data_IF_935965148555
#
_entry.id   IF_935965148555
#
_cell.length_a   1.000
_cell.length_b   1.000
_cell.length_c   1.000
_cell.angle_alpha   90.00
_cell.angle_beta   90.00
_cell.angle_gamma   90.00
#
_symmetry.space_group_name_H-M   'P 1'
#
loop_
_entity.id
_entity.type
_entity.pdbx_description
1 polymer ?
#
# COMPACT_ATOMS: atom_id res chain seq x y z
N UNK A 1 -23.84 16.22 10.21
CA UNK A 1 -22.50 16.54 9.66
C UNK A 1 -21.77 15.36 10.89
N UNK A 2 -21.13 14.49 10.26
CA UNK A 2 -20.22 13.57 11.28
C UNK A 2 -18.96 13.70 11.30
N UNK A 3 -18.39 13.83 12.54
CA UNK A 3 -17.07 14.57 12.91
C UNK A 3 -16.75 12.83 13.35
N UNK A 4 -15.07 13.08 12.08
CA UNK A 4 -14.31 12.04 12.58
C UNK A 4 -12.86 11.92 12.19
N UNK A 5 -12.33 11.47 13.91
CA UNK A 5 -10.98 11.39 14.45
C UNK A 5 -10.25 10.07 13.34
N UNK A 6 -9.49 10.87 12.61
CA UNK A 6 -8.42 10.15 12.06
C UNK A 6 -6.96 9.89 12.58
N UNK A 7 -6.70 8.70 12.87
CA UNK A 7 -5.06 8.55 13.75
C UNK A 7 -4.44 7.95 12.89
N UNK A 8 -3.86 8.22 12.25
CA UNK A 8 -2.60 7.83 10.89
C UNK A 8 -1.06 8.01 11.83
N UNK A 9 -0.26 6.36 11.60
CA UNK A 9 0.98 6.27 12.09
C UNK A 9 2.25 7.12 11.08
N UNK A 10 2.09 7.33 10.40
CA UNK A 10 2.61 7.72 9.77
C UNK A 10 2.40 9.48 8.67
N UNK A 11 3.63 10.50 8.42
CA UNK A 11 3.33 11.65 7.75
C UNK A 11 4.06 11.39 6.37
N UNK A 12 4.10 9.94 5.92
CA UNK A 12 5.43 9.92 5.00
C UNK A 12 4.20 10.23 3.35
N UNK A 13 4.37 9.86 2.11
CA UNK A 13 3.25 9.37 1.28
C UNK A 13 3.42 8.04 0.49
N UNK A 14 3.64 7.11 1.21
CA UNK A 14 3.53 5.12 1.16
C UNK A 14 2.26 4.76 1.05
N UNK A 15 2.06 3.51 0.53
CA UNK A 15 0.80 3.07 0.20
C UNK A 15 -0.56 3.41 0.89
N UNK A 16 -0.23 3.55 2.11
CA UNK A 16 -1.46 3.48 3.46
C UNK A 16 -1.79 4.75 3.67
N UNK A 17 -0.91 6.09 3.90
CA UNK A 17 -0.39 7.65 3.80
C UNK A 17 -1.51 7.81 2.15
N UNK A 18 -1.22 7.75 0.83
CA UNK A 18 -2.10 7.84 -0.24
C UNK A 18 -3.61 6.90 0.09
N UNK A 19 -3.53 6.42 0.34
CA UNK A 19 -4.63 5.85 0.26
C UNK A 19 -5.85 6.94 1.25
N UNK A 20 -4.95 7.31 2.34
CA UNK A 20 -5.81 8.23 3.95
C UNK A 20 -5.97 9.50 2.89
N UNK A 21 -4.85 9.75 2.28
CA UNK A 21 -5.34 11.41 1.59
C UNK A 21 -5.85 10.88 0.22
N UNK A 22 -6.02 10.52 -0.58
CA UNK A 22 -7.44 9.93 -1.63
C UNK A 22 -8.50 10.11 -0.98
N UNK A 23 -8.64 9.43 0.21
CA UNK A 23 -10.11 9.35 0.74
C UNK A 23 -10.73 10.33 1.19
N UNK A 24 -9.89 11.41 2.30
CA UNK A 24 -9.53 12.50 2.66
C UNK A 24 -10.11 13.60 1.46
N UNK A 25 -9.68 13.84 0.22
CA UNK A 25 -10.01 14.13 -0.64
C UNK A 25 -10.39 14.39 -1.47
N UNK A 26 -11.40 12.90 -1.25
CA UNK A 26 -12.57 12.81 -2.50
C UNK A 26 -14.03 12.83 -1.49
N UNK A 27 -14.08 12.61 -0.47
CA UNK A 27 -14.81 12.32 0.74
C UNK A 27 -15.88 13.89 0.46
N UNK A 28 -17.34 13.25 0.57
CA UNK A 28 -18.35 14.61 0.70
C UNK A 28 -17.94 15.29 2.10
N UNK A 29 -17.19 16.68 2.03
CA UNK A 29 -16.63 17.38 3.10
C UNK A 29 -18.24 18.07 3.62
N UNK A 30 -19.25 18.10 3.00
CA UNK A 30 -20.50 18.57 3.93
C UNK A 30 -21.58 17.35 4.37
N UNK A 31 -20.97 16.26 4.34
CA UNK A 31 -21.92 15.21 5.31
C UNK A 31 -20.57 15.08 6.19
N UNK A 32 -19.55 15.02 5.84
CA UNK A 32 -17.99 14.13 7.18
C UNK A 32 -17.21 15.12 7.53
N UNK A 33 -16.92 15.99 8.26
CA UNK A 33 -15.70 16.57 8.92
C UNK A 33 -14.38 16.00 9.60
N UNK A 34 -13.65 15.58 8.40
CA UNK A 34 -12.67 14.98 8.99
C UNK A 34 -11.60 15.27 9.79
N UNK A 35 -10.87 15.25 10.69
CA UNK A 35 -9.99 15.78 11.74
C UNK A 35 -9.00 14.79 11.70
N UNK A 36 -7.59 15.21 11.29
CA UNK A 36 -6.82 13.97 10.89
C UNK A 36 -5.21 14.22 12.01
N UNK A 37 -4.98 13.09 12.85
CA UNK A 37 -3.62 13.17 13.67
C UNK A 37 -2.90 12.47 13.21
N UNK A 38 -1.56 13.32 12.86
CA UNK A 38 -0.04 12.54 12.40
C UNK A 38 1.11 12.70 14.51
N UNK A 39 2.24 11.58 13.69
CA UNK A 39 2.95 11.90 14.73
C UNK A 39 3.65 12.86 14.42
N UNK A 40 4.01 13.36 13.38
CA UNK A 40 4.97 14.39 12.94
C UNK A 40 4.48 15.27 11.99
N UNK A 41 5.38 16.21 11.34
CA UNK A 41 5.19 17.33 10.70
C UNK A 41 5.58 15.98 8.83
N UNK A 42 5.33 16.39 8.11
CA UNK A 42 5.98 15.55 6.58
C UNK A 42 4.83 15.83 5.68
N UNK A 43 5.25 15.02 4.35
CA UNK A 43 4.90 15.42 2.88
C UNK A 43 3.36 15.01 3.24
N UNK A 44 2.61 14.44 3.50
CA UNK A 44 0.96 13.60 3.99
C UNK A 44 0.48 14.91 4.63
N UNK A 45 1.65 15.32 5.67
CA UNK A 45 0.60 17.14 6.05
C UNK A 45 0.25 18.08 5.23
N UNK A 46 1.41 18.22 4.68
CA UNK A 46 1.55 19.43 3.51
C UNK A 46 0.30 19.05 2.48
N UNK A 47 0.26 17.88 1.90
CA UNK A 47 -0.75 17.47 1.26
C UNK A 47 -2.63 17.60 1.67
N UNK A 48 -2.53 17.13 2.74
CA UNK A 48 -3.80 17.19 3.65
C UNK A 48 -4.31 18.64 3.71
N UNK A 49 -3.11 19.65 4.41
CA UNK A 49 -3.09 21.27 4.46
C UNK A 49 -3.85 21.87 3.04
N UNK A 50 -3.07 21.26 2.12
CA UNK A 50 -3.43 21.99 0.64
C UNK A 50 -5.67 21.96 0.35
N UNK A 51 -5.85 20.33 1.05
CA UNK A 51 -7.03 20.47 0.61
C UNK A 51 -8.22 20.49 2.08
N UNK A 52 -7.52 21.37 2.33
CA UNK A 52 -8.20 21.81 3.59
C UNK A 52 -8.66 21.47 4.83
N UNK A 53 -7.88 20.35 5.29
CA UNK A 53 -8.03 19.45 5.83
C UNK A 53 -7.48 19.49 7.54
N UNK A 54 -8.01 19.60 8.87
CA UNK A 54 -7.73 20.14 9.56
C UNK A 54 -6.40 18.49 10.21
N UNK A 55 -5.17 19.31 10.33
CA UNK A 55 -4.45 18.03 11.05
C UNK A 55 -3.84 18.83 12.14
N UNK A 56 -3.40 17.83 12.99
CA UNK A 56 -3.09 18.16 14.08
C UNK A 56 -1.99 17.07 14.30
N UNK A 57 -0.36 17.55 15.03
CA UNK A 57 0.25 16.81 15.19
C UNK A 57 0.62 16.18 17.25
N UNK A 58 0.40 15.07 17.58
CA UNK A 58 0.70 14.33 19.26
C UNK A 58 0.99 12.63 19.05
N UNK A 59 1.12 12.59 19.38
CA UNK A 59 1.76 11.18 19.71
C UNK A 59 0.61 10.07 19.47
N UNK A 60 0.46 9.12 18.26
CA UNK A 60 -0.14 8.28 17.72
C UNK A 60 -0.37 7.18 18.61
N UNK A 61 0.73 7.06 19.36
CA UNK A 61 1.14 5.34 19.67
C UNK A 61 1.51 4.36 18.73
N UNK A 62 2.82 4.60 18.25
CA UNK A 62 2.97 3.93 17.09
C UNK A 62 3.37 2.44 17.83
N UNK A 63 3.12 1.20 17.49
CA UNK A 63 4.18 0.20 17.64
C UNK A 63 5.03 -0.59 16.95
N UNK A 64 6.18 -0.65 17.51
CA UNK A 64 7.42 -0.95 16.71
C UNK A 64 8.43 -1.61 17.56
N UNK A 65 9.30 -2.79 17.23
CA UNK A 65 10.02 -3.40 17.59
C UNK A 65 10.85 -3.36 18.71
N UNK A 66 11.41 -2.04 19.08
CA UNK A 66 12.00 -1.61 20.10
C UNK A 66 11.26 -1.17 21.38
N UNK A 67 9.89 -1.14 20.99
CA UNK A 67 9.59 -0.25 22.01
C UNK A 67 9.40 -1.10 23.09
N UNK A 68 9.67 -2.34 23.33
CA UNK A 68 9.47 -3.16 24.42
C UNK A 68 10.59 -2.90 25.28
N UNK A 69 11.85 -2.00 25.60
CA UNK A 69 12.48 -1.53 25.98
C UNK A 69 12.17 -0.72 27.57
N UNK A 70 12.53 -0.63 28.12
CA UNK A 70 12.14 -0.05 29.56
C UNK A 70 11.78 1.34 29.59
N UNK A 71 13.22 2.17 28.87
CA UNK A 71 12.89 3.79 28.95
C UNK A 71 12.17 3.77 27.85
N UNK A 72 11.63 3.12 27.11
CA UNK A 72 10.50 3.31 25.73
C UNK A 72 9.24 3.17 26.21
N UNK A 73 9.30 1.99 27.14
CA UNK A 73 7.62 2.02 28.12
C UNK A 73 7.31 3.10 28.86
N UNK A 74 8.75 3.85 29.23
CA UNK A 74 7.82 4.92 30.15
C UNK A 74 7.67 6.36 28.99
N UNK A 75 8.23 6.19 28.36
CA UNK A 75 8.71 7.25 27.13
C UNK A 75 6.49 6.83 26.32
N UNK A 76 6.40 5.67 26.50
CA UNK A 76 4.72 4.89 25.93
C UNK A 76 3.86 5.49 26.72
N UNK A 77 4.04 5.66 27.97
CA UNK A 77 3.09 5.96 28.75
C UNK A 77 3.09 6.96 29.28
N UNK A 78 4.15 8.04 29.16
CA UNK A 78 3.96 9.45 28.95
C UNK A 78 2.98 10.19 27.66
N UNK A 79 3.57 9.28 26.66
CA UNK A 79 2.93 9.60 25.05
C UNK A 79 1.75 8.84 24.96
N UNK A 80 0.93 8.66 25.63
CA UNK A 80 -0.36 7.89 26.22
C UNK A 80 -1.29 9.15 26.78
N UNK A 81 -0.59 9.80 27.86
CA UNK A 81 -1.31 11.15 28.33
C UNK A 81 -1.17 11.91 27.80
N UNK A 82 0.19 12.25 27.11
CA UNK A 82 0.19 13.60 25.92
C UNK A 82 -1.13 13.17 24.98
N UNK A 83 -1.34 12.06 24.24
CA UNK A 83 -2.11 11.92 23.21
C UNK A 83 -3.15 11.88 23.20
N UNK A 84 -3.56 11.95 24.32
CA UNK A 84 -5.22 11.42 24.82
C UNK A 84 -5.73 12.62 25.75
N UNK A 85 -4.64 14.00 26.17
CA UNK A 85 -4.80 15.38 26.24
C UNK A 85 -5.12 16.39 25.62
N UNK A 86 -3.82 16.16 24.26
CA UNK A 86 -4.06 16.73 22.96
C UNK A 86 -5.81 16.65 22.37
N UNK A 87 -6.49 14.99 22.06
CA UNK A 87 -7.64 14.78 21.75
C UNK A 87 -8.99 15.63 22.81
N UNK A 88 -8.56 15.77 23.67
CA UNK A 88 -9.58 16.17 24.71
C UNK A 88 -9.97 17.27 24.61
N UNK A 89 -9.03 18.25 24.15
CA UNK A 89 -8.51 19.92 23.51
C UNK A 89 -9.35 19.29 22.47
N UNK A 90 -9.05 18.69 21.61
CA UNK A 90 -10.33 18.77 19.95
C UNK A 90 -11.26 18.52 20.31
N UNK A 91 -11.83 17.54 21.02
CA UNK A 91 -13.28 16.93 21.15
C UNK A 91 -13.95 17.62 21.90
N UNK A 92 -13.48 18.85 22.48
CA UNK A 92 -14.18 19.87 23.51
C UNK A 92 -14.97 20.66 21.70
N UNK A 93 -14.44 21.26 20.95
CA UNK A 93 -14.89 21.88 20.10
C UNK A 93 -15.49 21.39 18.94
N UNK A 94 -15.04 19.71 18.81
CA UNK A 94 -15.46 19.21 17.55
C UNK A 94 -16.30 18.25 17.58
N UNK A 95 -16.59 17.68 19.01
CA UNK A 95 -17.64 16.31 19.21
C UNK A 95 -17.68 15.01 18.58
N UNK A 96 -16.65 14.59 18.36
CA UNK A 96 -16.20 13.59 17.37
C UNK A 96 -16.99 11.66 17.54
N UNK A 97 -18.00 11.90 16.54
CA UNK A 97 -18.53 10.65 16.31
C UNK A 97 -18.24 9.38 16.41
N UNK A 98 -17.24 9.56 15.23
CA UNK A 98 -16.51 8.13 15.07
C UNK A 98 -14.52 8.31 15.52
N UNK A 99 -14.05 7.83 16.24
CA UNK A 99 -12.53 7.56 16.28
C UNK A 99 -12.42 6.66 15.11
N UNK A 100 -11.31 7.05 13.91
CA UNK A 100 -10.34 6.15 13.08
C UNK A 100 -8.92 5.58 12.99
N UNK A 101 -9.06 4.61 13.12
CA UNK A 101 -7.54 4.27 13.37
C UNK A 101 -6.90 3.09 12.00
N UNK A 102 -6.18 4.63 11.77
CA UNK A 102 -5.10 3.84 10.03
C UNK A 102 -4.08 3.10 10.08
N UNK A 103 -4.37 1.82 10.28
CA UNK A 103 -3.34 0.95 10.39
C UNK A 103 -3.38 0.46 11.63
N UNK A 104 -2.58 -0.87 11.42
CA UNK A 104 -2.68 -1.62 12.99
C UNK A 104 -1.73 -0.88 14.25
N UNK A 105 -0.97 -0.31 13.55
CA UNK A 105 0.17 0.62 14.27
C UNK A 105 -0.22 1.07 15.56
N UNK A 106 -1.29 1.63 15.23
CA UNK A 106 -1.90 2.84 15.82
C UNK A 106 -2.64 2.46 17.65
N UNK A 107 -2.12 2.60 18.11
CA UNK A 107 -3.05 1.99 19.36
C UNK A 107 -3.19 3.29 20.31
N UNK A 108 -3.27 5.08 19.83
CA UNK A 108 -4.26 5.58 20.49
C UNK A 108 -5.68 5.63 20.36
N UNK A 109 -6.27 5.61 18.90
CA UNK A 109 -7.59 5.01 18.71
C UNK A 109 -7.98 4.34 19.93
N UNK A 110 -7.87 3.21 20.55
CA UNK A 110 -8.32 2.71 20.63
C UNK A 110 -8.46 3.07 22.41
N UNK A 111 -7.68 3.68 22.91
CA UNK A 111 -7.23 3.99 23.99
C UNK A 111 -8.36 5.26 24.67
N UNK A 112 -8.23 6.13 23.35
CA UNK A 112 -9.01 7.57 23.37
C UNK A 112 -10.71 7.03 22.91
N UNK A 113 -11.16 6.26 22.24
CA UNK A 113 -12.62 5.85 22.05
C UNK A 113 -12.82 5.24 22.91
N UNK A 114 -11.73 4.05 24.08
CA UNK A 114 -12.88 3.53 24.88
C UNK A 114 -12.60 4.60 26.11
N UNK A 115 -12.01 5.10 26.38
CA UNK A 115 -11.93 6.29 27.47
C UNK A 115 -13.21 7.09 26.83
N UNK A 116 -13.64 7.75 25.94
CA UNK A 116 -14.74 8.50 26.17
C UNK A 116 -15.99 7.91 25.15
N UNK A 117 -15.86 6.46 25.28
CA UNK A 117 -17.26 5.89 24.85
C UNK A 117 -17.53 6.26 23.48
N UNK A 118 -16.50 6.26 22.33
CA UNK A 118 -17.20 6.71 21.31
C UNK A 118 -16.91 5.66 20.17
N UNK A 119 -17.83 5.59 19.19
CA UNK A 119 -17.37 4.39 18.64
C UNK A 119 -16.15 4.42 17.83
N UNK A 120 -15.70 2.99 17.51
CA UNK A 120 -14.35 2.76 17.47
C UNK A 120 -14.24 1.95 15.57
N UNK A 121 -13.50 2.96 14.45
CA UNK A 121 -13.82 2.10 13.67
C UNK A 121 -12.10 1.71 13.20
N UNK A 122 -11.37 0.47 12.82
CA UNK A 122 -9.99 0.56 12.81
C UNK A 122 -9.67 0.23 11.29
N UNK A 123 -9.50 0.81 9.88
CA UNK A 123 -8.81 0.18 8.71
C UNK A 123 -7.37 -0.69 8.83
N UNK A 124 -7.31 -1.95 8.18
CA UNK A 124 -6.41 -2.96 8.64
C UNK A 124 -5.87 -2.80 7.16
N UNK A 125 -4.45 -1.99 6.79
CA UNK A 125 -3.57 -2.03 5.70
C UNK A 125 -2.82 -3.33 5.92
N UNK A 126 -2.27 -4.18 7.03
CA UNK A 126 -1.43 -5.05 7.08
C UNK A 126 -1.83 -6.62 7.38
N UNK A 127 -1.08 -7.50 6.25
CA UNK A 127 -0.46 -8.78 6.45
C UNK A 127 0.06 -9.28 7.76
N UNK A 128 0.24 -9.18 8.57
CA UNK A 128 1.06 -10.11 9.89
C UNK A 128 1.30 -11.17 10.10
N UNK A 129 1.68 -11.63 9.63
CA UNK A 129 2.55 -13.17 9.74
C UNK A 129 3.26 -13.56 10.49
N UNK A 130 4.34 -12.75 10.61
CA UNK A 130 5.69 -12.77 11.51
C UNK A 130 5.78 -11.77 12.45
N UNK A 131 6.22 -11.29 13.68
CA UNK A 131 5.94 -12.37 14.96
C UNK A 131 4.96 -13.45 14.90
N UNK A 132 4.61 -14.53 14.86
CA UNK A 132 3.68 -15.25 15.54
C UNK A 132 2.49 -14.82 16.63
N UNK A 133 3.11 -14.55 18.01
CA UNK A 133 2.75 -13.78 18.92
C UNK A 133 2.08 -12.58 17.91
N UNK A 134 2.12 -11.86 17.90
CA UNK A 134 2.28 -10.13 17.44
C UNK A 134 0.65 -10.75 16.37
N UNK A 135 1.36 -11.43 15.49
CA UNK A 135 -0.12 -12.02 14.90
C UNK A 135 -0.96 -12.64 15.08
N UNK A 136 -1.05 -13.08 16.80
CA UNK A 136 -2.08 -13.45 17.41
C UNK A 136 -2.55 -12.92 18.32
N UNK A 137 -1.93 -11.75 18.41
CA UNK A 137 -2.90 -10.40 19.43
C UNK A 137 -2.97 -9.47 18.54
N UNK A 138 -3.06 -9.19 17.35
CA UNK A 138 -4.11 -7.91 16.66
C UNK A 138 -5.78 -8.58 16.63
N UNK A 139 -5.99 -9.75 16.09
CA UNK A 139 -6.93 -9.94 16.19
C UNK A 139 -7.92 -10.01 17.14
N UNK A 140 -7.51 -10.55 18.43
CA UNK A 140 -8.08 -10.28 19.42
C UNK A 140 -8.34 -8.64 20.33
N UNK A 141 -7.25 -7.87 19.79
CA UNK A 141 -7.52 -6.96 20.26
C UNK A 141 -8.50 -5.74 19.19
N UNK A 142 -8.78 -6.47 18.09
CA UNK A 142 -9.49 -5.89 16.84
C UNK A 142 -10.71 -6.29 17.61
N UNK A 143 -11.38 -7.90 17.63
CA UNK A 143 -12.76 -8.47 18.30
C UNK A 143 -12.99 -7.56 19.32
N UNK A 144 -12.03 -7.14 20.43
CA UNK A 144 -12.31 -7.21 21.62
C UNK A 144 -12.39 -5.18 21.14
N UNK A 145 -12.12 -4.45 20.80
CA UNK A 145 -11.90 -3.23 20.96
C UNK A 145 -12.78 -2.26 19.84
N UNK A 146 -12.60 -3.18 18.83
CA UNK A 146 -13.28 -2.15 17.57
C UNK A 146 -14.72 -2.47 17.12
N UNK A 147 -15.44 -1.56 16.82
CA UNK A 147 -16.95 -1.80 16.60
C UNK A 147 -16.92 -1.91 15.22
N UNK A 148 -15.90 -1.53 14.10
CA UNK A 148 -16.16 -2.19 13.28
C UNK A 148 -14.80 -2.18 12.24
N UNK A 149 -14.28 -3.28 11.39
CA UNK A 149 -13.11 -3.57 11.10
C UNK A 149 -13.13 -3.35 9.60
N UNK A 150 -12.47 -2.27 8.85
CA UNK A 150 -12.28 -2.40 7.77
C UNK A 150 -10.99 -3.02 6.90
N UNK A 151 -11.07 -3.94 5.94
CA UNK A 151 -9.67 -4.65 5.49
C UNK A 151 -9.97 -4.38 4.09
N UNK A 152 -8.76 -3.75 3.53
CA UNK A 152 -8.06 -3.35 1.91
C UNK A 152 -8.29 -4.65 1.20
N UNK A 153 -8.61 -5.49 1.42
CA UNK A 153 -8.85 -7.16 0.67
C UNK A 153 -8.95 -8.52 1.31
N UNK A 154 -9.71 -9.15 0.67
CA UNK A 154 -9.92 -10.36 1.26
C UNK A 154 -8.87 -11.28 1.81
N UNK A 155 -7.89 -11.36 1.30
CA UNK A 155 -6.45 -11.67 2.12
C UNK A 155 -6.15 -11.00 3.39
N UNK A 156 -6.48 -9.31 3.26
CA UNK A 156 -5.77 -9.08 4.90
C UNK A 156 -7.27 -9.59 5.58
N UNK A 157 -8.75 -9.72 5.42
CA UNK A 157 -9.83 -10.13 6.41
C UNK A 157 -8.88 -11.53 6.63
N UNK A 158 -8.79 -12.55 5.16
CA UNK A 158 -8.77 -14.00 5.84
C UNK A 158 -7.20 -14.12 6.88
N UNK A 159 -6.63 -13.57 7.13
CA UNK A 159 -5.19 -13.00 7.88
C UNK A 159 -5.95 -13.05 9.15
N UNK A 160 -6.94 -12.53 9.07
CA UNK A 160 -7.20 -11.89 10.67
C UNK A 160 -8.56 -12.85 10.97
N UNK A 161 -9.34 -13.66 10.09
CA UNK A 161 -10.57 -14.09 10.52
C UNK A 161 -10.03 -15.45 11.20
N UNK A 162 -8.81 -16.12 10.34
CA UNK A 162 -8.25 -17.38 10.18
C UNK A 162 -8.26 -17.95 11.86
N UNK A 163 -7.50 -16.88 12.27
CA UNK A 163 -7.60 -17.18 13.69
C UNK A 163 -8.42 -16.79 14.60
N UNK A 164 -9.45 -16.25 14.79
CA UNK A 164 -10.97 -15.11 15.32
C UNK A 164 -12.21 -15.27 14.10
N UNK A 165 -12.45 -16.61 13.45
CA UNK A 165 -13.60 -16.67 13.31
C UNK A 165 -15.15 -15.76 13.02
N UNK A 166 -14.87 -15.40 14.70
CA UNK A 166 -16.11 -14.13 14.90
C UNK A 166 -15.81 -12.72 14.17
N UNK A 167 -14.44 -13.07 14.43
CA UNK A 167 -14.00 -11.37 14.04
C UNK A 167 -14.49 -11.16 12.42
N UNK A 168 -15.06 -12.32 11.68
CA UNK A 168 -15.84 -12.09 10.46
C UNK A 168 -16.98 -11.02 10.09
N UNK A 169 -17.75 -11.01 11.79
CA UNK A 169 -18.78 -10.42 11.73
C UNK A 169 -18.84 -8.75 12.13
N UNK A 170 -17.51 -8.66 12.38
CA UNK A 170 -17.04 -7.28 12.58
C UNK A 170 -16.26 -6.67 11.12
N UNK A 171 -16.17 -7.45 10.45
CA UNK A 171 -15.01 -7.04 9.28
C UNK A 171 -15.90 -6.50 8.33
N UNK A 172 -15.16 -5.73 7.36
CA UNK A 172 -16.07 -5.57 5.79
C UNK A 172 -14.40 -5.04 5.00
N UNK A 173 -14.67 -5.43 3.97
CA UNK A 173 -13.70 -5.43 2.63
C UNK A 173 -14.00 -4.18 1.84
N UNK A 174 -12.93 -3.61 1.64
CA UNK A 174 -12.80 -2.10 1.03
C UNK A 174 -11.82 -1.82 0.30
N UNK A 175 -11.67 -2.36 -1.34
CA UNK A 175 -10.33 -2.69 -2.05
C UNK A 175 -10.08 -0.38 -1.84
N UNK A 176 -8.63 -0.72 -1.93
CA UNK A 176 -7.59 0.40 -2.04
C UNK A 176 -8.40 1.45 -3.07
N UNK A 177 -8.80 2.32 -3.45
CA UNK A 177 -9.28 3.48 -4.43
C UNK A 177 -7.68 3.93 -4.90
N UNK A 178 -7.72 3.93 -6.28
CA UNK A 178 -6.59 4.91 -7.24
C UNK A 178 -7.07 5.63 -8.13
N UNK A 179 -6.62 7.23 -8.21
CA UNK A 179 -6.88 7.95 -8.79
C UNK A 179 -6.17 7.87 -10.39
N UNK A 180 -6.80 8.48 -11.07
CA UNK A 180 -6.81 8.23 -12.63
C UNK A 180 -6.11 9.85 -12.99
N UNK A 181 -4.90 9.95 -13.10
CA UNK A 181 -4.18 11.29 -13.41
C UNK A 181 -4.36 10.99 -15.10
N UNK A 182 -5.39 11.88 -15.16
CA UNK A 182 -5.78 11.77 -16.01
C UNK A 182 -4.90 13.79 -17.14
N UNK A 183 -4.54 14.60 -16.18
CA UNK A 183 -4.10 15.64 -16.26
C UNK A 183 -2.41 15.36 -16.26
N UNK A 184 -1.68 16.14 -17.50
CA UNK A 184 -0.39 16.18 -17.35
C UNK A 184 0.56 14.55 -16.76
N UNK A 185 0.05 13.78 -17.82
CA UNK A 185 0.82 12.45 -18.58
C UNK A 185 2.75 12.83 -19.05
N UNK A 186 3.22 12.76 -17.71
CA UNK A 186 4.85 12.58 -18.16
C UNK A 186 5.65 12.12 -19.10
N UNK A 187 5.64 12.22 -20.12
CA UNK A 187 5.54 11.01 -21.21
C UNK A 187 7.61 10.99 -21.13
N UNK A 188 7.52 10.40 -21.06
CA UNK A 188 9.33 9.82 -21.19
C UNK A 188 9.32 9.04 -22.28
N UNK A 189 10.89 9.36 -22.50
CA UNK A 189 11.36 7.87 -23.41
C UNK A 189 12.22 7.38 -22.97
N UNK A 190 12.05 6.05 -23.87
CA UNK A 190 13.10 4.60 -23.10
C UNK A 190 14.66 5.32 -23.22
N UNK A 191 14.69 6.42 -24.21
CA UNK A 191 16.28 7.00 -24.37
C UNK A 191 16.67 7.81 -23.08
N UNK A 192 15.86 8.49 -22.06
CA UNK A 192 16.33 9.10 -21.30
C UNK A 192 16.43 8.19 -19.84
N UNK A 193 16.58 7.16 -20.40
CA UNK A 193 16.83 5.88 -19.27
C UNK A 193 18.08 5.03 -19.96
N UNK A 194 18.60 5.63 -21.04
CA UNK A 194 19.97 4.78 -21.91
C UNK A 194 19.54 3.51 -22.46
N UNK A 195 18.20 3.48 -22.95
CA UNK A 195 17.49 1.75 -23.27
C UNK A 195 17.13 2.59 -24.47
N UNK A 196 17.28 1.36 -25.85
CA UNK A 196 16.51 1.46 -26.92
C UNK A 196 15.28 1.53 -27.36
N UNK A 197 14.71 2.25 -27.97
CA UNK A 197 13.07 2.38 -28.51
C UNK A 197 12.78 0.50 -28.61
N UNK A 198 13.29 -0.24 -29.22
CA UNK A 198 12.74 -1.35 -29.58
C UNK A 198 12.80 -2.12 -27.95
N UNK A 199 13.71 -2.05 -27.31
CA UNK A 199 13.84 -2.25 -26.03
C UNK A 199 12.57 -2.65 -25.01
N UNK A 200 12.35 -4.03 -24.26
CA UNK A 200 11.49 -4.79 -23.60
C UNK A 200 11.73 -4.00 -22.35
N UNK A 201 11.28 -3.41 -21.34
CA UNK A 201 11.08 -3.17 -20.17
C UNK A 201 10.15 -3.86 -19.54
N UNK A 202 10.78 -4.36 -18.11
CA UNK A 202 10.34 -4.59 -17.15
C UNK A 202 10.44 -4.32 -15.74
N UNK A 203 9.67 -3.53 -15.46
CA UNK A 203 9.61 -2.65 -14.43
C UNK A 203 9.13 -3.15 -13.32
N UNK A 204 9.93 -2.78 -12.31
CA UNK A 204 9.41 -3.31 -10.75
C UNK A 204 9.41 -2.22 -9.76
N UNK A 205 7.97 -1.55 -9.33
CA UNK A 205 8.13 -0.05 -8.45
C UNK A 205 7.43 -0.85 -7.00
N UNK A 206 8.50 -0.21 -6.36
CA UNK A 206 8.24 -0.38 -4.62
C UNK A 206 9.52 -0.58 -4.14
N UNK A 207 9.35 -0.26 -2.47
CA UNK A 207 10.43 -0.30 -1.79
C UNK A 207 10.87 -1.31 -1.89
N UNK A 208 12.82 -0.83 -1.75
CA UNK A 208 13.41 -2.17 -2.27
C UNK A 208 13.81 -2.57 -0.66
N UNK A 209 13.26 -3.88 -0.66
CA UNK A 209 13.39 -4.37 0.43
C UNK A 209 13.14 -6.62 0.40
N UNK A 210 13.56 -6.75 1.36
CA UNK A 210 13.09 -8.28 1.15
C UNK A 210 12.45 -8.73 0.59
N UNK A 211 11.19 -8.11 1.21
CA UNK A 211 9.46 -8.68 0.65
C UNK A 211 8.96 -8.41 -0.85
N UNK A 212 9.75 -7.33 -1.48
CA UNK A 212 9.21 -6.69 -3.25
C UNK A 212 9.81 -7.56 -4.32
N UNK A 213 11.03 -8.62 -3.92
CA UNK A 213 11.24 -9.86 -4.72
C UNK A 213 12.19 -9.42 -6.04
N UNK A 214 13.01 -7.88 -5.63
CA UNK A 214 13.73 -7.50 -6.38
C UNK A 214 15.31 -8.07 -6.74
N UNK A 215 15.80 -9.03 -5.71
CA UNK A 215 16.50 -10.45 -5.54
C UNK A 215 16.13 -11.68 -6.35
N UNK A 216 15.33 -11.81 -6.03
CA UNK A 216 14.92 -13.17 -7.24
C UNK A 216 14.37 -12.83 -8.51
N UNK A 217 13.84 -11.32 -8.64
CA UNK A 217 14.25 -10.93 -10.01
C UNK A 217 15.04 -10.82 -11.01
N UNK A 218 16.27 -10.01 -10.36
CA UNK A 218 17.59 -9.66 -10.82
C UNK A 218 18.44 -11.30 -10.68
N UNK A 219 18.22 -12.36 -10.04
CA UNK A 219 18.21 -13.29 -9.88
C UNK A 219 18.10 -14.06 -11.43
N UNK A 220 16.69 -14.46 -11.72
CA UNK A 220 16.21 -14.75 -12.62
C UNK A 220 16.52 -14.28 -13.98
N UNK A 221 16.93 -12.60 -13.53
CA UNK A 221 17.56 -12.06 -15.43
C UNK A 221 18.35 -12.48 -15.45
N UNK A 222 19.37 -12.58 -14.34
CA UNK A 222 20.67 -12.84 -14.94
C UNK A 222 21.75 -13.91 -15.27
N UNK A 223 20.29 -15.07 -15.18
CA UNK A 223 20.37 -16.63 -15.27
C UNK A 223 19.85 -16.97 -16.67
N UNK A 224 18.84 -16.09 -17.01
CA UNK A 224 17.74 -16.89 -17.80
C UNK A 224 17.94 -15.66 -19.28
N UNK A 225 17.76 -14.34 -18.61
CA UNK A 225 17.17 -13.58 -19.77
C UNK A 225 18.15 -12.29 -20.17
N UNK A 226 19.75 -12.82 -19.40
CA UNK A 226 20.73 -11.86 -19.72
C UNK A 226 21.38 -11.78 -21.29
N UNK A 227 21.21 -13.09 -21.91
CA UNK A 227 21.58 -13.35 -23.49
C UNK A 227 20.87 -12.31 -24.11
N UNK A 228 19.98 -12.04 -23.92
CA UNK A 228 18.54 -11.52 -25.01
C UNK A 228 19.28 -9.71 -24.71
N UNK A 229 19.66 -9.11 -26.20
CA UNK A 229 20.27 -7.96 -25.81
C UNK A 229 19.06 -6.76 -25.61
N UNK A 230 17.67 -7.39 -26.17
CA UNK A 230 16.53 -5.55 -25.98
C UNK A 230 15.79 -6.07 -24.89
N UNK A 231 16.14 -7.04 -23.68
CA UNK A 231 15.43 -7.12 -22.40
C UNK A 231 16.31 -6.42 -21.32
N UNK A 232 15.53 -5.26 -20.44
CA UNK A 232 15.78 -4.29 -19.56
C UNK A 232 15.47 -4.45 -18.38
N UNK A 233 16.00 -4.52 -17.43
CA UNK A 233 14.92 -4.14 -16.25
C UNK A 233 15.15 -2.34 -15.27
N UNK A 234 14.04 -2.41 -15.06
CA UNK A 234 14.11 -0.65 -13.97
C UNK A 234 13.61 -1.05 -13.20
N UNK A 235 14.27 -0.70 -11.59
CA UNK A 235 13.82 -0.49 -10.42
C UNK A 235 13.54 0.77 -9.80
N UNK A 236 12.53 0.95 -9.31
CA UNK A 236 12.23 2.67 -8.89
C UNK A 236 11.98 2.19 -7.80
N UNK A 237 12.49 2.39 -6.98
CA UNK A 237 12.11 2.97 -5.46
C UNK A 237 13.21 2.92 -4.67
N UNK A 238 13.33 3.41 -3.38
CA UNK A 238 14.39 3.44 -1.91
C UNK A 238 13.80 2.47 -1.04
N UNK A 239 15.36 2.06 -0.30
CA UNK A 239 15.05 1.56 1.11
C UNK A 239 14.44 1.99 1.68
N UNK A 240 14.20 1.71 2.97
CA UNK A 240 13.58 2.21 4.14
C UNK A 240 15.27 2.30 4.72
N UNK A 241 14.89 3.30 5.61
CA UNK A 241 16.05 3.90 6.68
C UNK A 241 16.15 3.01 7.30
N UNK A 242 17.97 2.87 7.59
CA UNK A 242 18.61 1.16 8.42
C UNK A 242 18.12 0.10 7.55
N UNK A 243 17.78 0.27 6.15
CA UNK A 243 17.57 -0.82 5.27
C UNK A 243 18.12 -0.55 3.92
N UNK A 244 18.93 0.05 4.21
CA UNK A 244 20.29 0.43 2.52
C UNK A 244 20.59 -1.01 2.56
N UNK A 245 21.22 -1.89 2.74
CA UNK A 245 22.02 -2.97 2.66
C UNK A 245 21.02 -3.53 1.81
N UNK A 246 20.01 -3.52 0.82
CA UNK A 246 19.12 -4.01 0.37
C UNK A 246 19.44 -3.57 -1.20
N UNK A 247 19.42 -2.27 -1.40
CA UNK A 247 19.69 -1.49 -2.53
C UNK A 247 21.68 -1.78 -2.44
N UNK A 248 22.13 -2.20 -1.49
CA UNK A 248 23.82 -2.21 -2.07
C UNK A 248 23.74 -3.68 -2.21
N UNK A 249 23.24 -4.55 -1.87
CA UNK A 249 23.12 -6.32 -2.57
C UNK A 249 22.95 -5.88 -4.26
N UNK A 250 21.83 -5.26 -4.23
CA UNK A 250 21.39 -5.45 -5.96
C UNK A 250 22.43 -4.50 -6.43
N UNK A 251 22.83 -3.74 -5.85
CA UNK A 251 24.10 -3.12 -6.79
C UNK A 251 25.27 -3.61 -6.82
N UNK A 252 25.54 -4.37 -5.96
CA UNK A 252 26.69 -5.24 -6.24
C UNK A 252 26.97 -6.44 -6.88
N UNK A 253 25.33 -6.90 -7.43
CA UNK A 253 24.99 -8.02 -8.14
C UNK A 253 24.77 -7.28 -9.41
N UNK A 254 24.76 -6.23 -9.81
CA UNK A 254 24.49 -5.20 -11.44
C UNK A 254 25.98 -5.31 -11.31
N UNK A 255 26.51 -4.89 -10.15
CA UNK A 255 28.29 -4.74 -10.93
C UNK A 255 29.21 -5.58 -10.85
N UNK A 256 28.79 -6.84 -10.40
CA UNK A 256 29.39 -8.39 -10.65
C UNK A 256 29.49 -9.02 -11.93
N UNK A 257 27.97 -8.98 -12.09
CA UNK A 257 27.91 -9.39 -13.29
C UNK A 257 27.25 -8.57 -14.79
N UNK A 258 28.48 -7.22 -14.58
CA UNK A 258 28.10 -6.20 -15.84
C UNK A 258 27.05 -5.57 -16.46
N UNK A 259 25.96 -5.90 -15.18
CA UNK A 259 24.57 -5.59 -16.11
C UNK A 259 24.01 -3.91 -16.23
N UNK A 260 25.03 -3.08 -15.46
CA UNK A 260 24.88 -1.39 -15.92
C UNK A 260 24.25 -0.91 -17.36
N UNK A 261 24.30 -1.51 -18.22
CA UNK A 261 23.75 -1.16 -19.48
C UNK A 261 21.99 -1.74 -19.76
N UNK A 262 21.64 -2.64 -18.75
CA UNK A 262 20.96 -3.75 -18.42
C UNK A 262 19.58 -3.77 -17.89
N UNK A 263 20.28 -3.05 -16.41
CA UNK A 263 19.60 -2.89 -15.32
C UNK A 263 19.98 -1.62 -15.12
N UNK A 264 18.88 -0.64 -14.53
CA UNK A 264 18.38 0.44 -13.94
C UNK A 264 17.88 0.73 -12.41
N UNK A 265 18.79 1.65 -11.63
CA UNK A 265 17.87 1.52 -10.44
C UNK A 265 17.30 2.87 -10.69
N UNK A 266 16.17 3.66 -9.86
CA UNK A 266 15.87 4.70 -9.56
C UNK A 266 15.09 4.92 -8.42
N UNK A 267 15.38 6.52 -7.46
CA UNK A 267 15.24 6.34 -6.38
C UNK A 267 13.62 6.06 -6.20
N UNK A 268 12.84 6.50 -5.18
CA UNK A 268 11.48 6.65 -4.75
C UNK A 268 10.89 8.06 -5.68
N UNK A 269 10.11 7.82 -6.34
CA UNK A 269 9.15 8.67 -7.29
C UNK A 269 7.98 8.98 -6.80
N UNK A 270 7.10 10.39 -6.52
CA UNK A 270 6.01 10.31 -6.01
C UNK A 270 5.27 10.33 -7.68
N UNK A 271 5.55 10.70 -8.86
CA UNK A 271 4.94 10.46 -9.98
C UNK A 271 5.74 9.29 -10.77
N UNK A 272 4.67 8.03 -11.30
CA UNK A 272 5.17 7.17 -11.32
C UNK A 272 4.69 7.01 -13.69
N UNK A 273 4.20 8.39 -14.03
CA UNK A 273 3.38 8.15 -15.29
C UNK A 273 4.96 8.09 -16.72
N UNK A 274 5.66 8.94 -15.97
CA UNK A 274 6.70 8.57 -16.66
C UNK A 274 7.79 7.25 -16.98
N UNK A 275 7.67 7.09 -16.38
CA UNK A 275 8.02 5.14 -16.11
C UNK A 275 7.15 4.36 -16.46
N UNK A 276 5.55 4.29 -15.86
CA UNK A 276 4.82 3.94 -16.56
C UNK A 276 4.58 3.58 -18.04
N UNK A 277 5.08 5.15 -18.75
CA UNK A 277 5.05 5.30 -20.21
C UNK A 277 6.27 4.43 -21.01
N UNK A 278 7.43 3.91 -20.56
CA UNK A 278 8.02 3.39 -21.08
C UNK A 278 8.17 1.43 -20.56
N UNK A 279 6.98 1.59 -19.90
CA UNK A 279 7.26 0.27 -19.34
C UNK A 279 6.52 -0.96 -20.20
N UNK A 280 6.87 -1.89 -20.77
CA UNK A 280 6.15 -2.80 -21.37
C UNK A 280 5.37 -3.76 -20.92
N UNK A 281 6.53 -4.47 -19.25
CA UNK A 281 5.67 -5.61 -18.47
C UNK A 281 5.89 -4.20 -17.47
N UNK A 282 5.00 -4.76 -15.88
CA UNK A 282 4.72 -4.63 -14.91
C UNK A 282 5.16 -5.76 -13.82
N UNK A 283 5.94 -5.52 -12.78
CA UNK A 283 6.20 -6.69 -12.71
C UNK A 283 6.34 -6.59 -10.83
N UNK A 284 5.46 -7.38 -10.02
CA UNK A 284 5.11 -7.49 -8.59
C UNK A 284 5.56 -9.39 -7.76
N UNK A 285 7.23 -9.34 -8.07
CA UNK A 285 7.07 -10.78 -7.71
C UNK A 285 7.40 -10.08 -5.92
N UNK A 286 6.52 -10.26 -5.52
CA UNK A 286 7.05 -10.24 -3.86
C UNK A 286 6.60 -11.64 -3.27
N UNK A 287 7.57 -11.88 -2.36
CA UNK A 287 8.12 -13.26 -1.67
C UNK A 287 7.40 -13.32 -0.21
N UNK A 288 6.29 -12.26 0.20
CA UNK A 288 5.66 -12.43 1.43
C UNK A 288 4.18 -11.80 0.83
N UNK A 289 3.09 -12.13 1.37
CA UNK A 289 1.66 -11.15 0.78
C UNK A 289 1.79 -9.98 1.32
N UNK A 290 1.33 -9.19 -0.04
CA UNK A 290 0.90 -8.37 0.01
C UNK A 290 -0.47 -8.07 0.70
N UNK A 291 -0.68 -6.79 0.96
CA UNK A 291 -2.08 -6.64 1.33
C UNK A 291 -2.80 -5.70 0.17
N UNK A 292 -2.78 -5.53 -0.05
CA UNK A 292 -3.35 -5.23 -1.85
C UNK A 292 -2.46 -5.12 -2.38
N UNK A 293 -1.71 -4.22 -3.34
CA UNK A 293 -0.62 -4.10 -4.45
C UNK A 293 -1.58 -2.80 -5.21
N UNK A 294 -1.63 -1.65 -4.64
CA UNK A 294 -1.74 -0.46 -4.96
C UNK A 294 -0.57 0.01 -6.78
N UNK A 295 0.53 -0.48 -6.83
CA UNK A 295 1.42 -0.32 -7.74
C UNK A 295 0.98 -1.15 -8.99
N UNK A 296 0.16 -2.68 -8.51
CA UNK A 296 -0.49 -3.32 -9.54
C UNK A 296 -1.49 -2.59 -10.16
N UNK A 297 -2.53 -1.64 -9.56
CA UNK A 297 -3.83 -1.06 -10.15
C UNK A 297 -3.03 0.27 -10.73
N UNK A 298 -2.04 0.89 -10.20
CA UNK A 298 -1.65 1.70 -11.07
C UNK A 298 -0.84 1.57 -12.22
N UNK A 299 -0.19 0.40 -12.35
CA UNK A 299 0.15 -0.23 -13.59
C UNK A 299 -0.90 -0.64 -14.65
N UNK A 300 -1.93 -1.25 -13.93
CA UNK A 300 -3.17 -1.31 -14.83
C UNK A 300 -3.83 -0.32 -15.75
N UNK A 301 -3.75 0.48 -14.74
CA UNK A 301 -4.61 1.59 -14.94
C UNK A 301 -3.60 2.04 -15.98
N UNK A 302 -2.32 2.38 -16.43
CA UNK A 302 -1.15 2.69 -17.42
C UNK A 302 -1.34 1.67 -18.55
N UNK A 303 -2.30 1.08 -18.32
CA UNK A 303 -2.80 -0.30 -18.97
C UNK A 303 -1.56 -1.28 -19.49
N UNK A 304 -0.84 -1.56 -18.51
CA UNK A 304 0.55 -2.49 -18.68
C UNK A 304 0.27 -4.10 -17.91
N UNK A 305 0.40 -5.22 -18.78
CA UNK A 305 0.43 -6.23 -18.62
C UNK A 305 1.39 -6.26 -16.94
N UNK A 306 0.47 -7.04 -16.01
CA UNK A 306 1.18 -7.26 -14.60
C UNK A 306 1.44 -8.89 -14.82
N UNK A 307 2.54 -8.66 -14.42
CA UNK A 307 3.48 -10.27 -14.07
C UNK A 307 3.18 -10.21 -11.89
N UNK A 308 2.30 -10.95 -11.37
CA UNK A 308 2.60 -10.68 -9.49
C UNK A 308 2.64 -11.61 -9.28
N UNK A 309 3.45 -12.49 -8.01
CA UNK A 309 2.80 -13.53 -7.39
C UNK A 309 1.51 -14.02 -7.02
N UNK A 310 1.27 -14.89 -6.89
CA UNK A 310 -0.22 -15.54 -6.32
C UNK A 310 -0.44 -15.60 -5.04
N UNK A 311 -0.19 -14.74 -4.41
CA UNK A 311 -0.02 -14.22 -2.62
C UNK A 311 -0.66 -12.48 -2.54
N UNK A 312 -1.71 -12.88 -1.57
CA UNK A 312 -1.83 -11.92 -0.85
C UNK A 312 -3.00 -11.27 -1.76
N UNK A 313 -3.26 -9.74 -1.28
CA UNK A 313 -3.94 -8.61 -2.39
C UNK A 313 -3.68 -9.16 -4.04
N UNK A 314 -2.77 -9.47 -4.18
CA UNK A 314 -2.72 -9.22 -5.58
C UNK A 314 -3.08 -10.72 -6.37
N UNK A 315 -3.21 -11.37 -5.78
CA UNK A 315 -4.45 -12.55 -6.33
C UNK A 315 -5.88 -12.04 -6.61
N UNK A 316 -5.74 -11.14 -6.11
CA UNK A 316 -7.37 -10.74 -5.80
C UNK A 316 -7.41 -9.17 -6.95
N UNK A 317 -6.67 -8.61 -7.64
CA UNK A 317 -6.35 -7.43 -8.20
C UNK A 317 -6.07 -8.23 -9.83
N UNK A 318 -5.31 -8.65 -9.71
CA UNK A 318 -4.86 -9.71 -10.94
C UNK A 318 -5.52 -10.78 -11.28
N UNK A 319 -6.42 -11.13 -12.71
CA UNK A 319 -6.99 -12.24 -12.63
C UNK A 319 -6.51 -12.72 -13.96
N UNK A 320 -5.82 -14.08 -13.28
CA UNK A 320 -4.88 -15.12 -14.12
C UNK A 320 -5.17 -14.97 -15.26
N UNK A 321 -4.02 -15.34 -16.43
CA UNK A 321 -4.55 -15.38 -17.78
C UNK A 321 -5.47 -14.53 -18.59
N UNK A 322 -5.87 -13.00 -18.09
CA UNK A 322 -6.65 -11.91 -18.46
C UNK A 322 -6.57 -10.91 -18.37
N UNK A 323 -5.67 -10.42 -17.27
CA UNK A 323 -5.58 -8.81 -16.85
C UNK A 323 -3.79 -8.88 -16.53
N UNK A 324 -3.60 -10.00 -16.74
CA UNK A 324 -2.14 -9.84 -16.32
C UNK A 324 -1.55 -11.76 -16.19
N UNK A 325 -0.61 -12.57 -15.88
CA UNK A 325 0.09 -13.34 -15.26
C UNK A 325 0.28 -13.34 -13.57
N UNK A 326 -0.33 -14.50 -13.15
CA UNK A 326 0.20 -15.26 -11.77
C UNK A 326 0.91 -16.58 -11.70
N UNK A 327 2.25 -15.91 -10.87
CA UNK A 327 3.02 -17.32 -10.51
C UNK A 327 3.38 -17.28 -9.31
N UNK A 328 3.61 -19.04 -8.81
CA UNK A 328 4.33 -19.68 -7.74
C UNK A 328 4.97 -18.51 -7.26
N UNK A 329 5.04 -18.00 -5.91
CA UNK A 329 5.73 -17.20 -5.13
C UNK A 329 7.33 -18.14 -4.93
N UNK A 330 7.44 -19.25 -5.10
CA UNK A 330 8.21 -20.34 -4.49
C UNK A 330 9.03 -20.95 -5.72
N UNK A 331 8.67 -20.51 -6.97
CA UNK A 331 9.51 -20.97 -7.87
C UNK A 331 9.59 -19.74 -8.79
N UNK A 332 11.03 -20.30 -9.45
CA UNK A 332 12.29 -19.18 -10.33
C UNK A 332 11.01 -19.48 -11.84
N UNK A 333 11.03 -20.77 -11.85
CA UNK A 333 11.03 -21.78 -13.35
C UNK A 333 8.90 -20.77 -13.59
N UNK A 334 8.44 -20.64 -12.88
CA UNK A 334 7.14 -20.11 -12.96
C UNK A 334 7.48 -18.23 -13.33
N UNK A 335 8.05 -18.36 -12.45
CA UNK A 335 8.14 -16.89 -12.98
C UNK A 335 8.74 -16.30 -14.19
N UNK A 336 9.85 -17.05 -14.67
CA UNK A 336 10.33 -16.94 -15.73
C UNK A 336 9.59 -17.45 -16.99
N UNK A 337 8.55 -18.72 -17.01
CA UNK A 337 7.49 -18.88 -17.96
C UNK A 337 6.76 -17.52 -18.37
N UNK A 338 5.86 -17.03 -17.46
CA UNK A 338 5.33 -15.87 -17.19
C UNK A 338 6.02 -14.78 -17.97
N UNK A 339 7.28 -14.38 -17.60
CA UNK A 339 7.60 -13.22 -18.35
C UNK A 339 7.74 -13.55 -20.05
N UNK A 340 8.60 -14.85 -20.16
CA UNK A 340 8.70 -15.43 -21.83
C UNK A 340 7.43 -15.22 -21.70
N UNK A 341 6.48 -15.36 -21.68
CA UNK A 341 4.82 -15.76 -22.63
C UNK A 341 4.51 -13.53 -22.88
N UNK A 342 4.67 -13.21 -21.62
CA UNK A 342 4.54 -11.37 -22.50
C UNK A 342 5.48 -11.25 -23.46
N UNK A 343 7.20 -11.66 -23.02
CA UNK A 343 8.62 -11.12 -24.07
C UNK A 343 7.93 -11.40 -25.39
N UNK A 344 7.66 -12.83 -25.39
CA UNK A 344 7.88 -13.19 -27.18
C UNK A 344 6.06 -12.44 -27.88
N UNK A 345 4.83 -12.24 -27.05
CA UNK A 345 3.78 -11.63 -27.75
C UNK A 345 3.22 -9.94 -27.18
N UNK A 346 3.29 -9.33 -28.21
CA UNK A 346 3.19 -8.40 -28.15
C UNK A 346 1.77 -8.29 -28.27
N UNK A 347 0.82 -9.05 -28.50
CA UNK A 347 -0.08 -8.78 -28.53
C UNK A 347 -1.10 -9.40 -27.41
N UNK A 348 -0.58 -10.16 -26.48
CA UNK A 348 -0.95 -10.66 -25.20
C UNK A 348 -1.00 -9.43 -23.84
N UNK A 349 0.69 -9.08 -24.26
CA UNK A 349 0.61 -7.34 -23.79
C UNK A 349 0.12 -6.46 -23.72
N UNK A 350 -0.71 -6.01 -24.82
CA UNK A 350 -1.78 -5.11 -25.35
C UNK A 350 -2.94 -5.18 -24.78
N UNK A 351 -3.47 -6.84 -24.99
CA UNK A 351 -4.92 -7.52 -24.19
C UNK A 351 -4.49 -7.27 -22.97
N UNK A 352 -4.12 -7.85 -22.21
CA UNK A 352 -3.66 -8.18 -20.55
C UNK A 352 -3.69 -6.33 -20.03
N UNK A 353 -2.92 -5.33 -21.01
CA UNK A 353 -3.10 -4.02 -20.43
C UNK A 353 -4.42 -3.44 -20.69
N UNK A 354 -5.65 -3.59 -21.72
CA UNK A 354 -6.55 -2.98 -22.13
C UNK A 354 -7.68 -3.79 -21.02
N UNK A 355 -8.02 -4.86 -20.67
CA UNK A 355 -8.51 -6.26 -19.17
C UNK A 355 -8.19 -5.37 -18.08
N UNK A 356 -6.74 -5.45 -17.83
CA UNK A 356 -6.50 -4.85 -16.61
C UNK A 356 -6.85 -3.60 -16.65
N UNK A 357 -7.05 -2.62 -17.54
CA UNK A 357 -7.34 -0.90 -16.92
C UNK A 357 -9.25 -0.81 -17.16
N UNK A 358 -9.58 -1.83 -17.83
CA UNK A 358 -11.18 -1.94 -17.51
C UNK A 358 -11.08 -2.41 -16.31
N UNK A 359 -10.64 -3.35 -15.60
CA UNK A 359 -10.96 -3.79 -14.59
C UNK A 359 -10.35 -2.90 -13.28
N UNK A 360 -9.42 -1.85 -13.24
CA UNK A 360 -8.53 -1.32 -12.54
C UNK A 360 -10.18 -0.44 -12.46
N UNK A 361 -10.63 0.49 -13.13
CA UNK A 361 -11.86 1.44 -13.29
C UNK A 361 -12.58 0.76 -12.89
N UNK A 362 -12.87 -0.41 -12.82
CA UNK A 362 -14.33 -0.73 -12.40
C UNK A 362 -14.21 -1.15 -10.90
N UNK A 363 -13.30 -1.71 -10.60
CA UNK A 363 -13.07 -2.24 -9.26
C UNK A 363 -12.57 -1.73 -8.13
N UNK A 364 -11.34 -0.57 -8.75
CA UNK A 364 -10.27 0.33 -8.11
C UNK A 364 -10.25 1.75 -8.31
N UNK A 365 -11.58 1.99 -8.53
CA UNK A 365 -11.39 3.98 -8.98
C UNK A 365 -11.55 4.43 -7.75
N UNK A 366 -11.12 5.74 -7.25
CA UNK A 366 -11.30 6.06 -6.31
C UNK A 366 -12.77 6.52 -5.81
N UNK A 367 -13.43 6.95 -7.05
CA UNK A 367 -14.90 7.16 -6.61
C UNK A 367 -15.71 5.84 -5.90
N UNK A 368 -15.42 4.70 -6.40
CA UNK A 368 -15.95 3.47 -5.65
C UNK A 368 -15.39 3.15 -4.42
N UNK A 369 -14.44 3.23 -4.30
CA UNK A 369 -13.68 3.52 -2.97
C UNK A 369 -14.46 4.43 -2.22
N UNK A 370 -14.49 5.72 -2.02
CA UNK A 370 -14.80 6.78 -1.60
C UNK A 370 -16.39 6.66 -1.31
N UNK A 371 -17.45 5.77 -2.31
CA UNK A 371 -18.43 5.58 -1.93
C UNK A 371 -19.14 4.64 -1.01
N UNK A 372 -18.11 3.33 -0.63
CA UNK A 372 -18.21 2.05 -0.30
C UNK A 372 -18.11 2.84 1.17
N UNK A 373 -16.76 3.72 1.61
CA UNK A 373 -16.75 3.94 2.71
C UNK A 373 -17.86 4.50 3.50
N UNK A 374 -18.26 6.02 2.18
CA UNK A 374 -19.26 6.62 2.77
C UNK A 374 -20.29 5.71 3.51
N UNK A 375 -21.02 5.35 2.29
CA UNK A 375 -21.92 4.28 3.14
C UNK A 375 -21.89 3.38 4.18
N UNK A 376 -20.32 2.92 4.56
CA UNK A 376 -19.93 2.57 6.00
C UNK A 376 -19.85 3.09 6.86
N UNK A 377 -19.65 4.79 6.76
CA UNK A 377 -19.42 5.41 7.93
C UNK A 377 -20.71 5.79 8.46
N UNK A 378 -21.96 5.85 7.15
CA UNK A 378 -23.28 6.49 7.48
C UNK A 378 -23.91 4.99 8.38
N UNK A 379 -24.04 4.08 7.57
CA UNK A 379 -24.56 2.82 8.18
C UNK A 379 -23.84 2.58 10.04
N UNK A 380 -22.79 2.77 10.18
CA UNK A 380 -21.67 2.74 11.53
C UNK A 380 -22.14 3.83 12.21
N UNK A 381 -22.63 4.98 11.65
CA UNK A 381 -23.42 6.04 12.60
C UNK A 381 -24.56 5.83 12.86
N UNK A 382 -25.31 5.43 12.20
CA UNK A 382 -26.60 4.86 12.33
C UNK A 382 -27.30 3.44 13.88
N UNK A 383 -26.48 2.27 13.36
CA UNK A 383 -27.34 1.09 14.11
C UNK A 383 -25.50 0.49 14.89
N UNK A 384 -25.29 1.59 15.83
CA UNK A 384 -24.40 1.15 16.60
C UNK A 384 -24.88 2.41 17.76
#
# INVERSE_FOLDING_TARGET
>A
MINILFIHQSAELYGSDKTLLLLLKHIDKTRFYPIVVLPNEGPLKSELDKENIKVVIAPVLKVYRKMFTPQNILKFVKDIKKGVDALDILNKHHHFDIVYSNTLAVLLGIIYAKKRKIKHLWHVHEIIVHPKVIASIFPKILMRYSNLVICNSNATQNNLTVRIPELKLKTKVIYNGVELNSENKAVAQKTDFGFNETDIIITLVGRISRLKGHKLLLDVFTNHLIKNENIKLLFVGSPVEGQEQYLDEIQNSINRNKLQTKVKTLPFLNDLNGIWSITDIAIMPSTEAESFGLVAVEAMLAKKPVVGSNLGGLSEIVINNETGLLFDPNSKEALLEALFKLIESPSLRSEFGEKGYERAIKEFSITKHVQQFEAVLENFQENF
#
